data_IF_398571181250
#
_entry.id   IF_398571181250
#
_cell.length_a   1.000
_cell.length_b   1.000
_cell.length_c   1.000
_cell.angle_alpha   90.00
_cell.angle_beta   90.00
_cell.angle_gamma   90.00
#
_symmetry.space_group_name_H-M   'P 1'
#
loop_
_entity.id
_entity.type
_entity.pdbx_description
1 polymer ?
#
# COMPACT_ATOMS: atom_id res chain seq x y z
N UNK A 1 61.48 -22.80 57.08
CA UNK A 1 60.48 -22.24 57.67
C UNK A 1 60.07 -21.56 56.02
N UNK A 2 58.39 -22.02 55.48
CA UNK A 2 57.35 -21.05 54.69
C UNK A 2 57.56 -21.27 53.17
N UNK A 3 57.66 -22.71 53.07
CA UNK A 3 56.32 -23.27 51.91
C UNK A 3 55.17 -22.68 52.24
N UNK A 4 54.78 -21.28 51.25
CA UNK A 4 53.53 -20.83 51.58
C UNK A 4 53.10 -20.04 51.17
N UNK A 5 52.91 -19.83 49.86
CA UNK A 5 51.96 -18.48 49.56
C UNK A 5 52.44 -18.60 47.50
N UNK A 6 52.98 -20.24 46.56
CA UNK A 6 52.42 -20.42 45.37
C UNK A 6 50.78 -20.74 45.78
N UNK A 7 50.22 -19.69 44.60
CA UNK A 7 49.10 -19.91 44.82
C UNK A 7 47.89 -19.51 45.63
N UNK A 8 47.31 -18.24 45.78
CA UNK A 8 46.06 -17.75 46.41
C UNK A 8 45.20 -16.44 45.48
N UNK A 9 45.36 -17.26 44.41
CA UNK A 9 43.65 -16.71 43.48
C UNK A 9 42.70 -17.63 44.27
N UNK A 10 42.01 -16.56 44.67
CA UNK A 10 40.68 -17.13 44.59
C UNK A 10 39.60 -15.66 45.06
N UNK A 11 38.92 -15.21 44.76
CA UNK A 11 37.25 -15.06 45.14
C UNK A 11 36.80 -13.40 44.93
N UNK A 12 36.24 -12.85 43.52
CA UNK A 12 35.18 -12.39 43.42
C UNK A 12 34.58 -12.87 41.50
N UNK A 13 33.40 -13.01 41.21
CA UNK A 13 32.34 -13.85 41.85
C UNK A 13 30.91 -14.20 40.93
N UNK A 14 30.45 -15.25 40.49
CA UNK A 14 29.18 -15.43 39.45
C UNK A 14 28.43 -14.35 38.91
N UNK A 15 28.59 -13.11 39.19
CA UNK A 15 28.01 -12.25 38.45
C UNK A 15 28.44 -11.28 37.37
N UNK A 16 29.42 -11.49 36.76
CA UNK A 16 29.88 -10.79 36.02
C UNK A 16 30.33 -11.51 34.81
N UNK A 17 29.50 -12.76 34.35
CA UNK A 17 29.71 -13.54 33.40
C UNK A 17 28.43 -13.84 32.85
N UNK A 18 27.87 -13.63 33.47
CA UNK A 18 26.20 -13.88 32.67
C UNK A 18 25.59 -12.51 32.78
N UNK A 19 25.77 -11.59 32.84
CA UNK A 19 25.63 -9.86 32.40
C UNK A 19 25.80 -10.02 31.21
N UNK A 20 26.81 -10.29 30.34
CA UNK A 20 27.87 -10.18 29.35
C UNK A 20 26.87 -11.09 28.55
N UNK A 21 26.44 -12.62 28.86
CA UNK A 21 25.77 -13.49 27.74
C UNK A 21 24.37 -12.74 27.26
N UNK A 22 23.88 -11.97 28.73
CA UNK A 22 22.32 -11.50 28.71
C UNK A 22 22.23 -9.88 27.95
N UNK A 23 23.68 -9.11 28.20
CA UNK A 23 23.49 -8.28 27.00
C UNK A 23 23.68 -8.37 25.46
N UNK A 24 24.81 -9.69 25.12
CA UNK A 24 24.73 -9.81 23.98
C UNK A 24 23.57 -10.64 23.59
N UNK A 25 22.78 -11.25 24.28
CA UNK A 25 21.58 -11.76 24.15
C UNK A 25 20.72 -11.01 23.32
N UNK A 26 20.43 -9.68 24.40
CA UNK A 26 19.51 -8.48 24.19
C UNK A 26 20.01 -7.62 22.88
N UNK A 27 21.04 -7.64 23.20
CA UNK A 27 21.77 -6.86 21.33
C UNK A 27 21.02 -7.28 20.30
N UNK A 28 21.43 -8.98 19.99
CA UNK A 28 20.58 -9.65 18.81
C UNK A 28 19.18 -9.38 19.02
N UNK A 29 18.87 -9.49 19.97
CA UNK A 29 17.26 -9.30 20.08
C UNK A 29 16.98 -8.27 19.45
N UNK A 30 17.07 -6.93 19.69
CA UNK A 30 16.83 -5.45 19.16
C UNK A 30 17.25 -5.19 17.50
N UNK A 31 18.62 -6.25 17.52
CA UNK A 31 18.74 -6.23 15.66
C UNK A 31 17.27 -7.34 15.10
N UNK A 32 17.07 -8.28 15.58
CA UNK A 32 16.08 -8.47 15.23
C UNK A 32 15.14 -8.29 15.17
N UNK A 33 14.51 -7.16 16.23
CA UNK A 33 13.20 -6.33 16.28
C UNK A 33 13.41 -5.25 15.34
N UNK A 34 14.45 -4.29 15.31
CA UNK A 34 14.90 -3.78 14.29
C UNK A 34 14.34 -4.16 12.07
N UNK A 35 14.95 -5.47 12.57
CA UNK A 35 15.20 -6.24 11.15
C UNK A 35 13.77 -6.49 10.84
N UNK A 36 12.53 -6.75 11.48
CA UNK A 36 11.35 -7.15 11.38
C UNK A 36 10.30 -5.91 11.34
N UNK A 37 11.21 -4.73 11.74
CA UNK A 37 10.48 -3.42 11.82
C UNK A 37 10.79 -3.27 10.06
N UNK A 38 11.74 -3.24 9.73
CA UNK A 38 12.33 -2.92 7.99
C UNK A 38 11.50 -4.01 7.32
N UNK A 39 11.64 -5.31 7.08
CA UNK A 39 10.98 -5.78 6.34
C UNK A 39 9.08 -6.04 6.64
N UNK A 40 8.36 -5.52 7.32
CA UNK A 40 7.57 -4.76 7.02
C UNK A 40 7.26 -4.10 6.52
N UNK A 41 7.91 -3.02 6.47
CA UNK A 41 7.72 -1.67 5.48
C UNK A 41 8.12 -2.75 3.75
N UNK A 42 8.81 -3.33 3.76
CA UNK A 42 9.64 -3.82 2.03
C UNK A 42 8.25 -4.98 1.82
N UNK A 43 7.29 -5.47 2.41
CA UNK A 43 6.34 -6.08 1.89
C UNK A 43 5.20 -5.56 0.85
N UNK A 44 5.93 -4.47 0.42
CA UNK A 44 5.07 -3.53 -0.92
C UNK A 44 5.02 -5.12 -2.06
N UNK A 45 5.19 -6.36 -1.36
CA UNK A 45 5.40 -7.03 -2.72
C UNK A 45 4.28 -7.49 -3.98
N UNK A 46 4.33 -6.28 -5.04
CA UNK A 46 3.45 -6.15 -6.02
C UNK A 46 2.26 -5.89 -5.56
N UNK A 47 2.22 -4.66 -4.49
CA UNK A 47 0.53 -4.22 -5.03
C UNK A 47 -0.06 -3.76 -6.17
N UNK A 48 -1.16 -4.73 -6.48
CA UNK A 48 -1.77 -5.00 -7.87
C UNK A 48 -2.38 -3.63 -7.51
N UNK A 49 -2.62 -3.18 -8.82
CA UNK A 49 -3.35 -1.72 -8.64
C UNK A 49 -4.69 -2.16 -8.51
N UNK A 50 -5.82 -1.61 -7.81
CA UNK A 50 -7.70 -1.95 -7.44
C UNK A 50 -7.99 -0.48 -8.09
N UNK A 51 -9.13 -1.05 -8.04
CA UNK A 51 -10.15 0.12 -8.54
C UNK A 51 -10.93 0.19 -7.23
N UNK A 52 -11.46 1.64 -6.28
CA UNK A 52 -12.66 2.09 -6.12
C UNK A 52 -13.10 3.01 -6.26
N UNK A 53 -14.42 2.48 -5.89
CA UNK A 53 -15.83 3.48 -5.99
C UNK A 53 -15.75 4.51 -4.93
N UNK A 54 -15.95 5.82 -5.07
CA UNK A 54 -16.66 7.06 -4.30
C UNK A 54 -17.53 7.79 -4.22
N UNK A 55 -18.59 7.67 -3.68
CA UNK A 55 -19.50 9.09 -3.95
C UNK A 55 -18.79 10.35 -3.60
N UNK A 56 -19.52 11.59 -4.02
CA UNK A 56 -19.11 12.84 -3.70
C UNK A 56 -20.04 13.41 -3.37
N UNK A 57 -20.61 15.45 -3.24
CA UNK A 57 -21.98 15.84 -2.53
C UNK A 57 -22.31 15.94 -4.46
N UNK A 58 -21.47 15.63 -5.29
CA UNK A 58 -21.83 16.39 -6.96
C UNK A 58 -22.36 14.84 -7.21
N UNK A 59 -22.16 13.38 -6.93
CA UNK A 59 -22.18 12.20 -8.03
C UNK A 59 -21.18 11.18 -7.45
N UNK A 60 -20.94 10.11 -8.34
CA UNK A 60 -20.03 9.21 -8.47
C UNK A 60 -18.43 10.14 -8.77
N UNK A 61 -17.43 8.61 -8.44
CA UNK A 61 -16.46 9.00 -9.66
C UNK A 61 -15.38 7.52 -9.20
N UNK A 62 -15.01 7.46 -9.31
CA UNK A 62 -13.43 6.17 -9.31
C UNK A 62 -11.86 6.67 -9.08
N UNK A 63 -11.51 5.66 -8.13
CA UNK A 63 -10.05 5.97 -7.96
C UNK A 63 -9.34 4.60 -8.41
N UNK A 64 -8.01 4.60 -8.86
CA UNK A 64 -7.18 3.23 -9.00
C UNK A 64 -6.19 3.54 -8.29
N UNK A 65 -5.85 2.57 -7.32
CA UNK A 65 -4.52 3.18 -6.42
C UNK A 65 -3.84 1.40 -6.20
N UNK A 66 -2.63 1.96 -5.53
CA UNK A 66 -1.80 0.95 -5.81
C UNK A 66 -0.80 1.23 -4.33
N UNK A 67 -0.93 0.04 -3.57
CA UNK A 67 -0.36 0.31 -2.21
C UNK A 67 -1.08 1.18 -1.73
N UNK A 68 -0.42 2.16 -0.85
CA UNK A 68 -0.95 3.22 -1.12
C UNK A 68 -0.82 4.96 -1.62
N UNK A 69 -0.80 4.63 -3.07
CA UNK A 69 -0.48 5.62 -3.72
C UNK A 69 -2.07 5.61 -4.65
N UNK A 70 -2.55 6.45 -5.02
CA UNK A 70 -3.46 6.87 -6.01
C UNK A 70 -2.67 7.67 -7.16
N UNK A 71 -2.78 6.30 -8.34
CA UNK A 71 -2.53 6.18 -9.77
C UNK A 71 -3.29 6.81 -10.70
N UNK A 72 -4.61 6.87 -10.38
CA UNK A 72 -5.69 7.03 -11.40
C UNK A 72 -6.76 8.08 -10.28
N UNK A 73 -7.04 9.27 -10.91
CA UNK A 73 -8.61 10.13 -9.81
C UNK A 73 -9.17 10.38 -10.81
N UNK A 74 -10.61 10.04 -10.95
CA UNK A 74 -11.48 10.08 -11.49
C UNK A 74 -12.89 10.68 -10.77
N UNK A 75 -12.87 12.30 -10.84
CA UNK A 75 -14.42 13.00 -10.14
C UNK A 75 -15.47 13.04 -11.42
N UNK A 76 -14.71 12.88 -12.43
CA UNK A 76 -15.51 13.13 -13.14
C UNK A 76 -15.75 12.23 -14.20
N UNK A 77 -16.65 12.22 -15.47
CA UNK A 77 -16.98 11.06 -16.95
C UNK A 77 -15.34 11.19 -17.36
N UNK A 78 -14.56 10.70 -17.85
CA UNK A 78 -13.57 10.92 -18.57
C UNK A 78 -14.21 11.30 -20.40
N UNK A 79 -13.17 11.65 -21.12
CA UNK A 79 -14.03 11.95 -22.41
C UNK A 79 -15.04 12.52 -23.13
N UNK A 80 -15.50 13.29 -21.92
CA UNK A 80 -17.11 14.10 -21.97
C UNK A 80 -16.27 15.29 -21.62
N UNK A 81 -16.50 16.52 -22.50
CA UNK A 81 -16.10 17.84 -22.49
C UNK A 81 -16.81 18.96 -21.26
N UNK A 82 -17.96 18.09 -20.56
CA UNK A 82 -17.73 18.89 -19.23
C UNK A 82 -17.44 18.48 -18.33
N UNK A 83 -17.58 19.19 -17.44
CA UNK A 83 -16.79 18.92 -15.75
C UNK A 83 -17.82 18.29 -15.31
N UNK A 84 -18.43 16.72 -15.41
CA UNK A 84 -19.82 16.21 -15.19
C UNK A 84 -19.23 15.04 -13.90
N UNK A 85 -19.85 14.64 -12.78
CA UNK A 85 -19.43 13.69 -11.93
C UNK A 85 -20.24 12.04 -12.95
N UNK A 86 -20.31 11.45 -12.43
CA UNK A 86 -20.83 10.13 -12.97
C UNK A 86 -22.20 10.19 -12.24
N UNK A 87 -23.90 9.53 -12.57
CA UNK A 87 -24.69 9.71 -12.28
C UNK A 87 -25.03 8.25 -11.10
N UNK A 88 -24.26 7.58 -11.10
CA UNK A 88 -24.51 6.13 -10.52
C UNK A 88 -23.28 5.32 -10.51
N UNK A 89 -23.27 4.81 -9.20
CA UNK A 89 -22.32 3.76 -8.69
C UNK A 89 -21.41 2.61 -10.06
N UNK A 90 -22.96 1.83 -10.74
CA UNK A 90 -22.84 0.86 -11.72
C UNK A 90 -22.07 1.60 -12.98
N UNK A 91 -22.31 2.48 -13.37
CA UNK A 91 -21.75 3.24 -14.41
C UNK A 91 -20.51 3.45 -14.46
N UNK A 92 -19.89 4.15 -12.92
CA UNK A 92 -19.02 4.77 -12.81
C UNK A 92 -17.67 3.12 -12.50
N UNK A 93 -18.77 2.23 -12.21
CA UNK A 93 -17.42 0.63 -11.77
C UNK A 93 -17.37 -0.19 -13.40
N UNK A 94 -18.18 -0.07 -14.48
CA UNK A 94 -18.24 -0.29 -15.29
C UNK A 94 -16.86 0.57 -16.21
N UNK A 95 -16.77 1.72 -16.33
CA UNK A 95 -16.19 2.69 -16.81
C UNK A 95 -14.33 2.58 -15.66
N UNK A 96 -14.47 2.50 -14.57
CA UNK A 96 -13.45 2.32 -13.92
C UNK A 96 -12.67 0.69 -14.03
N UNK A 97 -13.34 -0.45 -14.01
CA UNK A 97 -12.87 -1.44 -14.76
C UNK A 97 -12.80 -1.62 -15.72
N UNK A 98 -12.94 -0.53 -17.02
CA UNK A 98 -12.35 -0.79 -18.57
C UNK A 98 -10.63 -0.10 -18.36
N UNK A 99 -10.59 1.06 -17.62
CA UNK A 99 -9.32 1.18 -16.73
C UNK A 99 -8.34 0.77 -16.37
N UNK A 100 -9.13 0.05 -15.21
CA UNK A 100 -8.21 -0.98 -14.33
C UNK A 100 -7.81 -2.46 -15.11
N UNK A 101 -8.39 -2.21 -15.93
CA UNK A 101 -8.26 -3.71 -16.87
C UNK A 101 -7.21 -3.23 -17.76
N UNK A 102 -6.74 -2.05 -18.54
CA UNK A 102 -6.36 -1.75 -19.67
C UNK A 102 -4.84 -1.13 -18.96
N UNK A 103 -5.29 -0.87 -17.67
CA UNK A 103 -3.87 -0.31 -16.53
C UNK A 103 -2.83 -1.74 -16.55
N UNK A 104 -3.82 -2.33 -15.91
CA UNK A 104 -2.82 -3.94 -15.92
C UNK A 104 -2.30 -4.39 -17.26
N UNK A 105 -2.57 -4.16 -18.18
CA UNK A 105 -2.39 -4.62 -19.47
C UNK A 105 -1.16 -3.86 -19.79
N UNK A 106 -0.90 -2.93 -19.20
CA UNK A 106 -0.14 -1.98 -19.67
C UNK A 106 -0.29 -1.14 -21.65
N UNK A 107 -1.30 -1.59 -21.46
CA UNK A 107 -2.22 -0.85 -22.72
C UNK A 107 -2.59 0.73 -22.32
N UNK A 108 -2.61 1.58 -23.56
CA UNK A 108 -3.06 2.73 -23.30
C UNK A 108 -4.43 2.82 -22.37
N UNK A 109 -4.95 3.27 -21.25
CA UNK A 109 -5.76 3.66 -20.45
C UNK A 109 -7.02 3.99 -21.27
N UNK A 110 -6.72 4.97 -21.71
CA UNK A 110 -7.98 6.45 -22.27
C UNK A 110 -8.92 5.69 -22.45
N UNK A 111 -10.08 6.28 -22.54
CA UNK A 111 -11.46 5.96 -22.91
C UNK A 111 -11.84 6.58 -24.03
N UNK A 112 -12.60 6.28 -25.21
CA UNK A 112 -13.57 6.94 -25.91
C UNK A 112 -14.90 7.72 -25.40
N UNK A 113 -15.22 8.32 -26.49
CA UNK A 113 -16.90 9.13 -26.11
C UNK A 113 -17.75 8.31 -26.23
N UNK A 114 -17.61 7.25 -27.23
CA UNK A 114 -18.52 6.06 -27.28
C UNK A 114 -18.23 5.22 -26.27
N UNK A 115 -17.39 4.54 -25.90
CA UNK A 115 -17.13 3.58 -24.81
C UNK A 115 -17.94 3.67 -23.34
N UNK A 116 -17.77 5.27 -23.24
CA UNK A 116 -18.27 6.01 -22.28
C UNK A 116 -19.92 5.63 -22.76
N UNK A 117 -20.57 6.24 -23.38
CA UNK A 117 -22.28 6.58 -23.93
C UNK A 117 -22.47 5.21 -23.79
N UNK A 118 -21.84 3.91 -23.80
CA UNK A 118 -22.62 2.55 -24.06
C UNK A 118 -22.50 1.95 -22.36
N UNK A 119 -21.78 2.81 -21.59
CA UNK A 119 -21.91 2.38 -20.10
C UNK A 119 -22.35 3.53 -19.39
N UNK A 120 -23.07 4.65 -19.91
CA UNK A 120 -23.95 5.25 -18.94
C UNK A 120 -25.25 4.97 -19.66
N UNK A 121 -26.05 5.31 -17.98
CA UNK A 121 -27.25 5.19 -18.49
C UNK A 121 -28.22 5.90 -19.67
N UNK A 122 -28.49 4.95 -20.42
CA UNK A 122 -29.54 6.03 -21.69
C UNK A 122 -29.65 7.33 -21.86
N UNK A 123 -30.76 7.56 -20.63
CA UNK A 123 -31.20 9.04 -20.40
C UNK A 123 -30.20 10.04 -19.57
N UNK A 124 -28.74 9.37 -19.29
CA UNK A 124 -27.56 10.40 -19.32
C UNK A 124 -27.26 10.96 -20.34
N UNK A 125 -27.07 10.00 -21.74
CA UNK A 125 -26.80 9.94 -23.04
C UNK A 125 -26.80 11.67 -23.56
N UNK A 126 -28.38 12.20 -23.51
CA UNK A 126 -28.81 13.32 -24.19
C UNK A 126 -28.29 14.82 -23.26
N UNK A 127 -27.50 14.33 -22.36
CA UNK A 127 -27.20 15.36 -21.36
C UNK A 127 -25.63 15.86 -21.51
N UNK A 128 -25.07 15.28 -22.27
CA UNK A 128 -23.76 15.25 -22.62
C UNK A 128 -23.50 15.35 -23.72
N UNK A 129 -24.36 15.41 -24.57
CA UNK A 129 -24.29 15.90 -25.82
C UNK A 129 -24.50 17.57 -26.18
#
# INVERSE_FOLDING_TARGET
>A
MIFGSFIRMNMMNIKTGNYILWVSLLSLLIIILLHQSIIVIEDEEESKARLEIFQSPKGWGYQIIMGQKILIYQPTIPAIDTVMPFPDEISTRKIGILVLKRFNEHRNFSVSKEEVYQRLPSCYNVIVE
#
